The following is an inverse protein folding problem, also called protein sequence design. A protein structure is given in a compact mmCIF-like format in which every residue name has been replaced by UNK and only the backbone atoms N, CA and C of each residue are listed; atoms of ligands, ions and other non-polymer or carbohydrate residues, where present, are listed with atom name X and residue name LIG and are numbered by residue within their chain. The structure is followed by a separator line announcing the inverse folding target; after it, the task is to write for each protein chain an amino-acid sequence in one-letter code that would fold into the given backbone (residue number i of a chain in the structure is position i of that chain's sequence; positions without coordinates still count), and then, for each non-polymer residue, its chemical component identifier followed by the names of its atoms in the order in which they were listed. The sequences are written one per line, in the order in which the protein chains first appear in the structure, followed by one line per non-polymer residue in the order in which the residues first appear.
data_IF_457008191561
#
_entry.id   IF_457008191561
#
_cell.length_a   1.000
_cell.length_b   1.000
_cell.length_c   1.000
_cell.angle_alpha   90.00
_cell.angle_beta   90.00
_cell.angle_gamma   90.00
#
_symmetry.space_group_name_H-M   'P 1'
#
loop_
_entity.id
_entity.type
_entity.pdbx_description
1 polymer ?
#
# COMPACT_ATOMS: atom_id res chain seq x y z
N UNK A 1 -43.39 9.85 -39.92
CA UNK A 1 -42.51 10.35 -39.22
C UNK A 1 -41.24 11.25 -40.22
N UNK A 2 -40.58 12.83 -39.79
CA UNK A 2 -40.05 13.02 -41.05
C UNK A 2 -38.79 12.44 -40.90
N UNK A 3 -38.00 12.53 -41.74
CA UNK A 3 -36.55 12.22 -41.80
C UNK A 3 -35.39 13.31 -40.64
N UNK A 4 -36.05 14.43 -40.14
CA UNK A 4 -35.21 14.81 -39.09
C UNK A 4 -35.80 14.18 -37.73
N UNK A 5 -36.49 13.63 -37.38
CA UNK A 5 -37.17 12.72 -36.57
C UNK A 5 -36.22 11.47 -36.37
N UNK A 6 -35.85 10.56 -37.43
CA UNK A 6 -35.28 9.76 -37.47
C UNK A 6 -33.72 9.70 -37.43
N UNK A 7 -33.21 10.83 -38.06
CA UNK A 7 -31.92 11.35 -37.72
C UNK A 7 -31.59 11.47 -36.05
N UNK A 8 -32.32 12.65 -35.48
CA UNK A 8 -32.53 13.10 -34.24
C UNK A 8 -32.35 11.42 -33.13
N UNK A 9 -33.57 10.43 -32.88
CA UNK A 9 -33.59 9.46 -32.91
C UNK A 9 -32.61 8.38 -32.96
N UNK A 10 -31.52 8.13 -33.91
CA UNK A 10 -30.27 7.51 -34.12
C UNK A 10 -28.88 8.06 -33.38
N UNK A 11 -29.03 9.40 -33.43
CA UNK A 11 -28.13 10.19 -32.55
C UNK A 11 -28.16 9.92 -31.25
N UNK A 12 -29.18 9.73 -30.73
CA UNK A 12 -29.57 9.38 -29.34
C UNK A 12 -29.21 8.23 -29.10
N UNK A 13 -29.29 7.16 -30.11
CA UNK A 13 -28.90 5.86 -29.56
C UNK A 13 -27.76 5.22 -30.12
N UNK A 14 -27.03 6.21 -31.09
CA UNK A 14 -25.60 5.96 -30.94
C UNK A 14 -24.83 6.62 -29.68
N UNK A 15 -25.53 8.07 -29.16
CA UNK A 15 -24.90 8.51 -27.68
C UNK A 15 -25.11 7.59 -26.44
N UNK A 16 -26.13 7.03 -26.55
CA UNK A 16 -26.49 6.11 -25.41
C UNK A 16 -25.28 4.72 -25.65
N UNK A 17 -25.77 4.44 -27.11
CA UNK A 17 -24.49 2.99 -26.86
C UNK A 17 -23.15 3.28 -26.26
N UNK A 18 -22.34 4.58 -26.85
CA UNK A 18 -21.18 5.19 -26.77
C UNK A 18 -20.72 5.24 -25.43
N UNK A 19 -21.86 5.68 -24.54
CA UNK A 19 -21.85 5.68 -23.13
C UNK A 19 -21.94 4.51 -22.11
N UNK A 20 -22.34 3.10 -23.06
CA UNK A 20 -22.56 1.85 -21.82
C UNK A 20 -21.26 1.55 -22.05
N UNK A 21 -20.70 1.32 -23.31
CA UNK A 21 -19.54 0.46 -23.75
C UNK A 21 -18.09 1.30 -22.74
N UNK A 22 -17.94 2.76 -22.58
CA UNK A 22 -16.76 3.34 -21.81
C UNK A 22 -17.05 2.88 -19.99
N UNK A 23 -18.47 2.25 -20.23
CA UNK A 23 -18.66 1.99 -18.45
C UNK A 23 -17.69 0.64 -18.12
N UNK A 24 -17.95 -0.36 -18.89
CA UNK A 24 -17.82 -1.43 -18.61
C UNK A 24 -16.08 -2.02 -18.79
N UNK A 25 -15.34 -1.02 -19.84
CA UNK A 25 -13.54 -1.21 -19.59
C UNK A 25 -13.12 -0.89 -18.46
N UNK A 26 -13.34 0.03 -17.16
CA UNK A 26 -12.81 0.70 -16.45
C UNK A 26 -12.90 -0.34 -15.33
N UNK A 27 -14.02 -0.87 -15.23
CA UNK A 27 -13.97 -1.84 -13.64
C UNK A 27 -13.32 -3.46 -14.20
N UNK A 28 -13.28 -3.66 -15.57
CA UNK A 28 -12.46 -5.20 -15.69
C UNK A 28 -10.69 -5.08 -14.99
N UNK A 29 -10.11 -3.28 -15.67
CA UNK A 29 -8.86 -3.18 -15.66
C UNK A 29 -8.43 -3.23 -14.07
N UNK A 30 -9.49 -2.74 -13.13
CA UNK A 30 -8.98 -2.39 -11.56
C UNK A 30 -8.87 -3.57 -11.13
N UNK A 31 -10.17 -4.87 -11.49
CA UNK A 31 -10.20 -6.10 -10.43
C UNK A 31 -8.81 -6.95 -11.09
N UNK A 32 -8.68 -7.17 -12.28
CA UNK A 32 -7.34 -7.76 -12.64
C UNK A 32 -5.90 -7.20 -11.97
N UNK A 33 -6.10 -5.82 -11.40
CA UNK A 33 -4.52 -5.21 -11.48
C UNK A 33 -4.45 -5.87 -9.66
N UNK A 34 -5.97 -5.66 -8.34
CA UNK A 34 -6.17 -5.87 -7.26
C UNK A 34 -6.25 -7.86 -7.26
N UNK A 35 -6.67 -8.49 -7.77
CA UNK A 35 -6.16 -9.93 -8.20
C UNK A 35 -4.38 -10.28 -8.40
N UNK A 36 -3.64 -9.63 -8.61
CA UNK A 36 -2.05 -9.51 -8.93
C UNK A 36 -1.85 -8.88 -7.96
N UNK A 37 -2.11 -7.89 -7.07
CA UNK A 37 -1.76 -7.51 -5.92
C UNK A 37 -1.69 -8.21 -4.44
N UNK A 38 -3.06 -8.94 -4.95
CA UNK A 38 -3.28 -10.07 -3.68
C UNK A 38 -2.55 -10.91 -3.46
N UNK A 39 -2.08 -11.75 -4.58
CA UNK A 39 -1.29 -12.53 -4.98
C UNK A 39 0.01 -12.49 -5.13
N UNK A 40 0.61 -11.16 -5.12
CA UNK A 40 1.91 -10.73 -4.40
C UNK A 40 2.01 -10.68 -3.56
N UNK A 41 1.48 -10.43 -2.49
CA UNK A 41 1.16 -10.07 -0.79
C UNK A 41 1.28 -11.42 -0.41
N UNK A 42 -0.06 -12.36 -0.90
CA UNK A 42 0.12 -13.78 -0.44
C UNK A 42 1.70 -14.45 -0.54
N UNK A 43 2.26 -14.16 -2.34
CA UNK A 43 3.85 -14.89 -2.24
C UNK A 43 4.74 -14.37 -1.35
N UNK A 44 4.94 -13.15 -0.77
CA UNK A 44 5.87 -12.59 -0.14
C UNK A 44 5.28 -13.10 1.82
N UNK A 45 4.20 -13.05 2.05
CA UNK A 45 3.93 -13.29 3.50
C UNK A 45 3.52 -15.04 3.77
N UNK A 46 3.44 -15.77 2.55
CA UNK A 46 2.00 -16.49 2.40
C UNK A 46 0.53 -16.88 3.25
N UNK A 47 0.61 -15.65 3.14
CA UNK A 47 -0.85 -15.76 3.84
C UNK A 47 -1.93 -16.24 2.80
N UNK A 48 -2.93 -16.25 3.25
CA UNK A 48 -4.03 -16.06 2.05
C UNK A 48 -5.33 -14.64 2.86
N UNK A 49 -5.29 -13.80 1.54
CA UNK A 49 -6.20 -12.61 2.12
C UNK A 49 -7.71 -12.64 2.33
N UNK A 50 -8.06 -12.78 2.77
CA UNK A 50 -9.85 -13.23 3.07
C UNK A 50 -11.05 -12.00 3.07
N UNK A 51 -10.28 -10.46 3.92
CA UNK A 51 -10.74 -9.43 4.14
C UNK A 51 -10.43 -8.39 3.41
N UNK A 52 -11.54 -7.36 2.93
CA UNK A 52 -11.60 -6.30 2.13
C UNK A 52 -12.12 -4.84 2.99
N UNK A 53 -11.78 -4.04 2.94
CA UNK A 53 -12.50 -3.03 3.63
C UNK A 53 -11.81 -1.72 3.14
N UNK A 54 -12.21 -0.77 3.64
CA UNK A 54 -12.06 0.87 3.07
C UNK A 54 -12.04 1.70 4.63
N UNK A 55 -10.44 2.41 4.57
CA UNK A 55 -10.72 3.22 5.66
C UNK A 55 -11.85 4.51 5.85
N UNK A 56 -11.96 5.18 6.80
CA UNK A 56 -12.86 6.59 6.14
C UNK A 56 -11.91 7.33 5.55
N UNK A 57 -10.53 7.44 5.51
CA UNK A 57 -10.25 8.35 4.49
C UNK A 57 -9.89 7.87 3.16
N UNK A 58 -10.38 6.67 2.67
CA UNK A 58 -10.30 6.23 1.45
C UNK A 58 -9.18 4.76 1.18
N UNK A 59 -8.66 4.96 2.21
CA UNK A 59 -7.16 3.55 1.99
C UNK A 59 -7.88 2.24 1.89
N UNK A 60 -7.70 1.55 0.83
CA UNK A 60 -7.93 0.27 0.53
C UNK A 60 -6.91 -0.55 1.76
N UNK A 61 -7.73 -1.75 2.31
CA UNK A 61 -7.28 -2.14 3.52
C UNK A 61 -7.98 -3.98 3.07
N UNK A 62 -6.58 -4.94 2.73
CA UNK A 62 -6.95 -5.93 2.85
C UNK A 62 -5.91 -6.74 3.58
N UNK A 63 -6.87 -8.08 3.94
CA UNK A 63 -6.33 -8.41 5.41
C UNK A 63 -6.51 -9.87 5.70
N UNK A 64 -6.04 -10.63 6.07
CA UNK A 64 -6.10 -11.94 6.67
C UNK A 64 -7.42 -12.63 7.60
N UNK A 65 -7.42 -11.06 8.55
CA UNK A 65 -8.44 -10.94 9.58
C UNK A 65 -9.61 -9.96 9.38
N UNK A 66 -10.31 -9.56 9.49
CA UNK A 66 -11.07 -8.68 10.02
C UNK A 66 -10.23 -7.19 10.76
N UNK A 67 -9.87 -6.25 10.46
CA UNK A 67 -9.10 -5.00 11.10
C UNK A 67 -9.90 -4.91 12.12
N UNK A 68 -9.24 -4.23 12.89
CA UNK A 68 -10.17 -3.62 14.18
C UNK A 68 -10.44 -2.27 13.82
N UNK A 69 -11.23 -1.27 14.16
CA UNK A 69 -11.38 0.14 13.84
C UNK A 69 -9.58 1.00 14.38
N UNK A 70 -8.81 0.49 15.64
CA UNK A 70 -7.74 0.91 16.16
C UNK A 70 -6.93 0.41 14.83
N UNK A 71 -6.97 -0.52 14.53
CA UNK A 71 -5.65 -0.45 13.52
C UNK A 71 -5.76 0.13 12.20
N UNK A 72 -7.15 0.27 11.58
CA UNK A 72 -7.68 1.44 10.46
C UNK A 72 -7.32 2.92 10.78
N UNK A 73 -7.36 3.51 12.00
CA UNK A 73 -7.36 4.70 12.13
C UNK A 73 -5.74 4.49 12.89
N UNK A 74 -5.06 3.76 12.96
CA UNK A 74 -3.52 3.95 12.76
C UNK A 74 -3.17 3.99 11.42
N UNK A 75 -3.47 3.51 10.58
CA UNK A 75 -3.35 3.37 8.91
C UNK A 75 -3.50 4.93 9.08
N UNK A 76 -4.72 5.21 8.94
CA UNK A 76 -5.61 6.67 8.27
C UNK A 76 -4.20 7.71 9.19
N UNK A 77 -4.00 7.36 10.05
CA UNK A 77 -2.63 8.33 10.79
C UNK A 77 -1.64 8.42 10.35
N UNK A 78 -0.80 7.33 10.56
CA UNK A 78 0.24 7.07 9.75
C UNK A 78 0.59 7.74 7.77
N UNK A 79 -0.62 7.62 7.47
CA UNK A 79 -0.53 8.52 6.30
C UNK A 79 -0.66 9.82 6.18
N UNK A 80 -1.46 10.23 6.98
CA UNK A 80 -1.52 11.54 7.01
C UNK A 80 -0.64 11.79 8.21
N UNK A 81 0.13 12.21 8.47
CA UNK A 81 1.10 12.06 9.52
C UNK A 81 2.65 12.37 8.17
N UNK A 82 2.98 11.21 7.24
CA UNK A 82 3.52 11.47 6.43
C UNK A 82 2.99 12.89 5.54
N UNK A 83 2.15 12.41 4.71
CA UNK A 83 1.84 13.99 3.71
C UNK A 83 1.68 15.20 4.08
N UNK A 84 1.79 15.16 5.80
CA UNK A 84 1.66 16.48 6.36
C UNK A 84 3.40 16.90 6.54
N UNK A 85 4.18 16.08 6.43
CA UNK A 85 5.51 16.09 6.04
C UNK A 85 6.29 16.38 4.82
N UNK A 86 5.94 15.46 4.28
CA UNK A 86 5.50 15.72 2.26
C UNK A 86 5.36 16.66 1.60
N UNK A 87 4.30 17.50 2.17
CA UNK A 87 4.14 18.84 1.29
C UNK A 87 4.55 19.82 2.45
N UNK A 88 5.30 19.64 3.61
CA UNK A 88 5.99 21.08 3.91
C UNK A 88 7.30 21.52 3.15
N UNK A 89 7.18 22.85 3.56
CA UNK A 89 7.90 23.94 2.94
C UNK A 89 9.66 22.97 1.81
N UNK A 90 10.20 22.08 3.29
CA UNK A 90 11.19 21.16 3.01
C UNK A 90 10.71 20.45 1.56
N UNK A 91 10.00 19.58 1.81
CA UNK A 91 9.61 18.79 0.45
C UNK A 91 8.94 18.96 -0.83
N UNK A 92 8.10 19.83 -0.63
CA UNK A 92 6.78 20.10 -1.10
C UNK A 92 6.46 19.20 -2.24
N UNK A 93 6.70 18.00 -2.22
CA UNK A 93 6.50 16.88 -2.60
C UNK A 93 4.50 17.18 -3.07
N UNK A 94 3.90 15.90 -4.40
CA UNK A 94 2.53 16.54 -4.52
C UNK A 94 2.08 15.46 -5.38
N UNK A 95 3.03 14.10 -5.30
CA UNK A 95 2.50 13.11 -6.21
C UNK A 95 1.95 12.30 -4.77
N UNK A 96 0.56 11.09 -5.16
CA UNK A 96 0.30 10.04 -4.38
C UNK A 96 0.56 10.49 -2.72
N UNK A 97 -0.06 11.63 -2.25
CA UNK A 97 -0.31 11.74 -1.08
C UNK A 97 -1.94 12.19 -0.96
N UNK A 98 -2.61 11.08 -1.44
CA UNK A 98 -4.32 11.00 -0.78
C UNK A 98 -4.27 9.43 -0.15
N UNK A 99 -4.85 9.37 0.71
CA UNK A 99 -5.36 7.85 1.18
C UNK A 99 -5.89 6.78 0.00
N UNK A 100 -7.03 7.28 -0.85
CA UNK A 100 -7.04 6.39 -2.14
C UNK A 100 -6.28 6.04 -2.78
N UNK A 101 -4.47 6.72 -2.53
CA UNK A 101 -3.23 6.09 -3.60
C UNK A 101 -3.17 4.73 -3.35
N UNK A 102 -3.72 4.47 -2.03
CA UNK A 102 -2.99 3.02 -1.55
C UNK A 102 -3.69 1.92 -1.24
N UNK A 103 -3.47 0.94 -1.29
CA UNK A 103 -3.53 -0.35 -0.70
C UNK A 103 -2.69 -0.80 0.23
N UNK A 104 -3.34 -1.42 1.51
CA UNK A 104 -2.02 -1.73 2.07
C UNK A 104 -2.81 -3.42 3.18
N UNK A 105 -2.20 -3.89 2.61
CA UNK A 105 -2.01 -5.79 3.10
C UNK A 105 -1.49 -5.84 4.85
N UNK A 106 -2.49 -6.51 5.46
CA UNK A 106 -2.75 -6.58 6.81
C UNK A 106 -2.29 -8.46 6.36
N UNK A 107 -1.01 -8.91 7.54
CA UNK A 107 -0.61 -10.33 7.14
C UNK A 107 -0.76 -10.66 8.71
N UNK A 108 -1.03 -12.35 9.22
CA UNK A 108 -0.39 -12.43 9.85
C UNK A 108 1.13 -11.76 10.44
N UNK A 109 1.59 -12.25 11.76
CA UNK A 109 2.67 -11.98 12.30
C UNK A 109 3.54 -13.52 12.61
N UNK A 110 4.80 -13.32 11.63
CA UNK A 110 5.49 -14.55 11.94
C UNK A 110 6.42 -14.67 13.34
N UNK A 111 6.44 -13.34 13.54
CA UNK A 111 7.00 -12.76 15.08
C UNK A 111 6.37 -11.72 16.13
N UNK A 112 6.31 -11.78 16.97
CA UNK A 112 5.92 -10.68 18.01
C UNK A 112 6.24 -10.23 18.95
N UNK A 113 7.53 -10.37 18.71
CA UNK A 113 8.78 -9.76 19.66
C UNK A 113 10.21 -9.67 19.14
N UNK A 114 10.48 -8.76 19.21
CA UNK A 114 12.16 -8.30 18.39
C UNK A 114 12.88 -9.04 19.67
N UNK A 115 14.32 -8.52 19.02
CA UNK A 115 15.55 -9.63 19.76
C UNK A 115 15.83 -9.09 21.31
N UNK A 116 15.05 -7.80 21.53
CA UNK A 116 15.05 -7.71 23.41
C UNK A 116 13.86 -8.09 23.86
N UNK A 117 13.31 -9.00 23.51
CA UNK A 117 11.71 -9.31 23.85
C UNK A 117 10.92 -8.51 23.84
N UNK A 118 11.08 -6.97 23.23
CA UNK A 118 9.71 -5.97 23.59
C UNK A 118 8.51 -6.26 22.12
N UNK A 119 7.23 -6.03 22.32
CA UNK A 119 6.31 -5.74 21.32
C UNK A 119 7.01 -5.61 19.92
N UNK A 120 7.28 -6.28 18.78
CA UNK A 120 7.41 -5.84 17.62
C UNK A 120 6.75 -7.23 16.54
N UNK A 121 5.55 -6.73 16.48
CA UNK A 121 5.19 -7.73 15.54
C UNK A 121 5.93 -7.68 13.99
N UNK A 122 6.54 -8.81 13.28
CA UNK A 122 6.84 -8.51 11.85
C UNK A 122 6.58 -10.22 10.71
N UNK A 123 6.79 -9.87 9.54
CA UNK A 123 6.43 -10.63 8.75
C UNK A 123 8.20 -11.36 8.72
N UNK A 124 8.12 -12.34 8.05
CA UNK A 124 9.47 -13.25 7.57
C UNK A 124 9.23 -12.79 6.30
N UNK A 125 10.04 -12.63 5.69
CA UNK A 125 10.12 -12.01 3.82
C UNK A 125 11.40 -12.65 3.77
N UNK A 126 12.09 -12.77 2.09
CA UNK A 126 13.06 -13.82 1.89
C UNK A 126 14.22 -12.71 2.12
N UNK A 127 15.09 -12.87 2.80
CA UNK A 127 16.45 -12.65 2.60
C UNK A 127 17.01 -11.31 1.59
N UNK A 128 17.07 -12.14 0.43
CA UNK A 128 17.22 -11.33 -0.65
C UNK A 128 18.60 -10.46 -0.82
N UNK A 129 18.53 -9.11 -0.41
CA UNK A 129 19.57 -7.96 -0.56
C UNK A 129 19.82 -8.16 0.88
N UNK A 130 19.31 -9.09 1.88
CA UNK A 130 20.12 -9.12 3.23
C UNK A 130 20.78 -10.54 3.58
N UNK A 131 20.98 -11.11 2.64
CA UNK A 131 21.53 -12.84 2.40
C UNK A 131 22.94 -12.46 2.86
N UNK A 132 23.20 -13.37 3.58
CA UNK A 132 24.74 -13.54 4.22
C UNK A 132 24.75 -12.56 5.35
N UNK A 133 23.90 -11.35 5.94
CA UNK A 133 24.20 -10.47 6.46
C UNK A 133 23.62 -10.47 7.65
N UNK A 134 23.97 -9.94 9.22
CA UNK A 134 23.60 -9.92 10.39
C UNK A 134 21.63 -10.39 10.12
N UNK A 135 21.42 -9.90 9.82
CA UNK A 135 19.90 -9.65 9.43
C UNK A 135 19.07 -11.16 9.05
N UNK A 136 20.24 -11.90 8.58
CA UNK A 136 19.74 -13.51 7.78
C UNK A 136 19.41 -14.21 8.81
N UNK A 137 18.13 -14.64 9.09
CA UNK A 137 17.81 -15.86 9.65
C UNK A 137 18.10 -17.02 9.38
N UNK A 138 18.95 -17.45 7.97
CA UNK A 138 19.33 -18.56 6.88
C UNK A 138 17.59 -18.89 6.12
N UNK A 139 18.01 -17.74 5.32
CA UNK A 139 16.82 -17.25 4.22
C UNK A 139 16.30 -16.22 3.77
N UNK A 140 15.99 -15.76 5.08
CA UNK A 140 14.77 -14.68 5.51
C UNK A 140 14.82 -13.24 6.31
N UNK A 141 14.43 -12.49 6.48
CA UNK A 141 14.51 -11.55 7.70
C UNK A 141 13.11 -11.45 7.89
N UNK A 142 13.49 -10.75 9.44
CA UNK A 142 11.91 -10.26 10.14
C UNK A 142 11.51 -8.52 9.62
N UNK A 143 10.80 -8.25 9.05
CA UNK A 143 10.32 -6.99 8.69
C UNK A 143 8.99 -6.43 9.12
N UNK A 144 8.81 -5.43 9.64
CA UNK A 144 7.77 -4.80 10.53
C UNK A 144 6.39 -4.35 9.30
N UNK A 145 7.32 -3.98 8.01
CA UNK A 145 6.26 -4.24 6.88
C UNK A 145 7.02 -4.09 5.35
N UNK A 146 6.83 -4.68 4.11
CA UNK A 146 7.35 -4.49 3.20
C UNK A 146 6.70 -3.53 1.94
N UNK A 147 7.32 -3.29 1.15
CA UNK A 147 6.78 -2.49 -0.14
C UNK A 147 6.26 -3.76 -1.02
N UNK A 148 5.02 -3.64 -1.69
CA UNK A 148 4.95 -4.84 -2.43
C UNK A 148 4.81 -4.73 -3.97
N UNK A 149 4.57 -3.35 -4.25
CA UNK A 149 3.80 -2.65 -5.52
C UNK A 149 4.33 -1.41 -5.49
N UNK A 150 4.86 -0.35 -6.20
CA UNK A 150 5.43 0.91 -6.80
C UNK A 150 3.97 1.73 -7.62
N UNK A 151 3.51 0.95 -8.32
CA UNK A 151 2.26 1.34 -8.59
C UNK A 151 1.75 0.27 -9.33
N UNK A 152 0.02 0.67 -8.66
CA UNK A 152 -0.28 1.04 -7.66
C UNK A 152 0.15 1.34 -6.16
N UNK A 153 0.40 2.10 -5.63
CA UNK A 153 0.66 2.54 -4.30
C UNK A 153 0.62 0.76 -2.94
N UNK A 154 1.17 0.04 -3.26
CA UNK A 154 1.02 -1.40 -2.18
C UNK A 154 1.85 -1.77 -1.61
N UNK A 155 1.98 -2.06 -0.08
CA UNK A 155 3.07 -2.97 0.61
C UNK A 155 2.16 -3.68 1.88
N UNK A 156 2.78 -4.07 2.31
CA UNK A 156 2.48 -5.27 3.86
C UNK A 156 2.73 -4.78 4.75
N UNK A 157 2.16 -4.30 5.87
CA UNK A 157 2.55 -4.69 7.36
C UNK A 157 1.97 -6.18 7.93
N UNK A 158 2.78 -6.26 9.43
CA UNK A 158 2.11 -7.26 10.01
C UNK A 158 0.96 -6.58 11.19
N UNK A 159 0.08 -8.09 11.48
CA UNK A 159 -0.86 -7.47 12.46
C UNK A 159 -0.44 -7.12 13.46
N UNK A 160 -1.46 -5.86 14.47
CA UNK A 160 -1.04 -5.80 15.59
C UNK A 160 -2.24 -5.92 16.55
N UNK A 161 -2.34 -6.62 17.39
CA UNK A 161 -2.96 -6.32 18.40
C UNK A 161 -3.39 -5.13 19.33
N UNK A 162 -2.11 -4.73 19.69
CA UNK A 162 -1.82 -3.52 20.32
C UNK A 162 -0.54 -2.76 19.85
N UNK A 163 -0.41 -1.61 20.50
CA UNK A 163 0.67 -0.53 20.55
C UNK A 163 0.01 -0.29 18.73
N UNK A 164 -0.44 -0.03 18.56
CA UNK A 164 -1.27 0.83 17.21
C UNK A 164 -0.24 2.39 16.80
N UNK A 165 0.17 2.97 17.86
CA UNK A 165 1.06 4.39 17.36
C UNK A 165 2.65 3.37 16.60
N UNK A 166 2.88 2.13 17.35
CA UNK A 166 3.81 1.46 16.14
C UNK A 166 3.47 1.36 15.10
N UNK A 167 1.87 1.13 14.86
CA UNK A 167 1.15 0.39 13.52
C UNK A 167 1.35 1.51 12.36
N UNK A 168 1.15 3.44 13.04
CA UNK A 168 1.24 4.49 12.40
C UNK A 168 3.18 4.82 11.45
N UNK A 169 3.77 4.29 12.69
CA UNK A 169 5.19 4.49 12.31
C UNK A 169 5.32 3.96 11.12
N UNK A 170 5.19 2.18 11.46
CA UNK A 170 5.46 1.06 10.15
C UNK A 170 4.65 1.45 8.70
N UNK A 171 3.65 1.99 8.90
CA UNK A 171 2.58 3.05 7.88
C UNK A 171 3.24 3.97 6.79
N UNK A 172 3.48 4.84 8.46
CA UNK A 172 4.41 6.17 7.47
C UNK A 172 5.74 5.69 6.93
N UNK A 173 6.51 4.31 7.46
CA UNK A 173 7.94 4.34 6.89
C UNK A 173 7.71 3.63 5.34
N UNK A 174 6.80 2.54 5.54
CA UNK A 174 6.69 1.98 4.19
C UNK A 174 6.37 3.01 2.93
N UNK A 175 5.59 3.93 3.27
CA UNK A 175 4.81 4.72 2.61
C UNK A 175 5.68 5.83 2.43
N UNK A 176 7.01 6.33 2.55
CA UNK A 176 8.06 7.38 2.64
C UNK A 176 8.95 6.63 1.20
N UNK A 177 8.76 5.23 1.25
CA UNK A 177 9.23 4.79 0.21
C UNK A 177 8.21 5.12 -1.20
N UNK A 178 7.44 4.96 -0.88
CA UNK A 178 6.07 5.09 -2.19
C UNK A 178 6.18 6.69 -2.51
N UNK A 179 6.28 7.60 -1.49
CA UNK A 179 5.86 9.01 -1.60
C UNK A 179 7.49 9.18 -2.24
N UNK A 180 8.81 9.01 -2.23
CA UNK A 180 9.90 9.47 -2.47
C UNK A 180 9.88 8.57 -3.95
N UNK A 181 9.65 7.45 -4.41
CA UNK A 181 10.03 6.99 -5.65
C UNK A 181 8.55 8.24 -6.48
N UNK A 182 7.72 8.13 -6.14
CA UNK A 182 6.75 8.88 -7.06
C UNK A 182 7.44 10.59 -7.32
N UNK A 183 8.28 10.75 -6.38
CA UNK A 183 8.47 12.43 -6.17
C UNK A 183 9.69 12.75 -6.47
N UNK A 184 10.92 12.09 -5.68
CA UNK A 184 12.01 12.39 -5.91
C UNK A 184 12.82 10.66 -5.94
N UNK A 185 13.04 10.39 -7.30
CA UNK A 185 13.50 9.13 -7.56
C UNK A 185 15.21 9.11 -6.77
N UNK A 186 15.87 10.18 -7.33
CA UNK A 186 17.23 9.99 -6.53
C UNK A 186 17.69 9.66 -5.39
N UNK A 187 16.83 10.54 -4.49
CA UNK A 187 16.61 10.08 -2.57
C UNK A 187 16.30 9.00 -2.54
N UNK A 188 15.21 8.09 -3.29
CA UNK A 188 14.68 6.85 -3.11
C UNK A 188 15.58 5.82 -3.47
N UNK A 189 16.30 5.90 -4.41
CA UNK A 189 17.45 5.20 -5.04
C UNK A 189 18.41 5.24 -3.62
N UNK A 190 18.63 6.19 -3.59
CA UNK A 190 19.57 6.44 -1.97
C UNK A 190 19.71 5.55 -0.90
N UNK A 191 18.15 5.49 -0.50
CA UNK A 191 17.60 5.30 0.64
C UNK A 191 17.06 4.00 0.83
N UNK A 192 16.38 3.39 -0.48
CA UNK A 192 15.68 2.21 -0.63
C UNK A 192 16.56 0.79 -0.10
N UNK A 193 17.80 1.05 0.21
CA UNK A 193 18.46 -0.54 0.23
C UNK A 193 19.33 -0.23 1.84
N UNK A 194 18.59 -0.64 3.15
CA UNK A 194 19.03 -0.43 4.72
C UNK A 194 19.69 -1.30 5.21
N UNK A 195 20.16 -2.50 3.75
CA UNK A 195 21.35 -3.35 4.40
C UNK A 195 22.31 -2.58 4.73
N UNK A 196 23.04 -0.89 4.31
CA UNK A 196 24.27 -0.78 4.66
C UNK A 196 24.23 0.25 5.52
N UNK A 197 23.03 0.47 6.51
CA UNK A 197 22.85 1.55 7.53
C UNK A 197 22.07 2.49 7.88
N UNK A 198 22.05 2.69 6.05
CA UNK A 198 20.35 3.51 6.31
C UNK A 198 19.11 3.06 7.21
N UNK A 199 18.33 3.70 7.53
CA UNK A 199 16.94 3.41 8.27
C UNK A 199 15.58 4.68 8.01
N UNK A 200 14.57 4.37 8.69
CA UNK A 200 13.65 5.04 9.10
C UNK A 200 13.65 5.81 10.71
N UNK A 201 12.90 7.39 10.17
CA UNK A 201 12.40 7.80 9.27
C UNK A 201 13.56 8.36 8.03
N UNK A 202 12.84 8.41 7.29
CA UNK A 202 14.06 8.89 6.13
C UNK A 202 13.30 10.69 5.72
N UNK A 203 11.83 10.62 5.59
CA UNK A 203 11.63 11.98 5.54
C UNK A 203 11.04 12.72 7.19
N UNK A 204 11.58 13.94 7.41
CA UNK A 204 12.09 14.65 8.66
C UNK A 204 11.13 16.33 8.77
#
# INVERSE_FOLDING_TARGET
MNLFTRIICLVLLFSAFLFFFFQTTISSQSIKQDVLLTQQAEKITGDEFKFSTKSPKGTRIISVRKATPEMIAAIDKGLSDLFQIARSKKYRYKKRLNHSDYTIFISNSDRQKNAAGNYSPDIAVAADQYAGSKYDKGGYVYAAGMVVALNPCAFVIAEHVKDFERVSEVVRYETEHLVLYHNDRKFFRETADHSKGGGHPILN
#
